data_IF_611090213200
#
_entry.id   IF_611090213200
#
_cell.length_a   1.000
_cell.length_b   1.000
_cell.length_c   1.000
_cell.angle_alpha   90.00
_cell.angle_beta   90.00
_cell.angle_gamma   90.00
#
_symmetry.space_group_name_H-M   'P 1'
#
loop_
_entity.id
_entity.type
_entity.pdbx_description
1 polymer ?
#
# COMPACT_ATOMS: atom_id res chain seq x y z
N UNK A 1 -30.03 37.22 -64.24
CA UNK A 1 -28.33 37.72 -63.96
C UNK A 1 -28.34 36.93 -62.69
N UNK A 2 -27.70 35.82 -62.76
CA UNK A 2 -27.36 34.70 -61.72
C UNK A 2 -25.91 34.86 -61.00
N UNK A 3 -25.34 35.87 -60.36
CA UNK A 3 -23.98 35.62 -60.29
C UNK A 3 -24.08 35.24 -58.67
N UNK A 4 -22.69 34.47 -58.38
CA UNK A 4 -21.87 33.71 -57.62
C UNK A 4 -23.06 32.41 -56.75
N UNK A 5 -22.57 31.56 -57.44
CA UNK A 5 -22.79 30.02 -56.96
C UNK A 5 -21.17 30.01 -56.31
N UNK A 6 -21.19 30.17 -54.91
CA UNK A 6 -19.65 29.39 -54.08
C UNK A 6 -20.11 27.83 -54.11
N UNK A 7 -19.42 27.02 -54.56
CA UNK A 7 -19.06 25.98 -54.62
C UNK A 7 -18.46 25.69 -52.96
N UNK A 8 -19.24 25.04 -52.00
CA UNK A 8 -18.68 24.49 -50.96
C UNK A 8 -18.09 23.36 -51.28
N UNK A 9 -16.64 23.66 -51.57
CA UNK A 9 -15.77 22.10 -51.39
C UNK A 9 -15.89 21.58 -49.60
N UNK A 10 -16.54 20.58 -49.03
CA UNK A 10 -16.34 19.76 -48.32
C UNK A 10 -15.30 19.20 -47.80
N UNK A 11 -14.68 19.98 -46.93
CA UNK A 11 -13.47 18.97 -46.21
C UNK A 11 -13.63 17.80 -45.92
N UNK A 12 -13.33 16.85 -46.73
CA UNK A 12 -13.34 15.11 -46.00
C UNK A 12 -12.48 15.27 -44.75
N UNK A 13 -13.23 15.34 -43.89
CA UNK A 13 -12.69 14.64 -42.24
C UNK A 13 -12.16 13.31 -42.44
N UNK A 14 -11.04 12.95 -42.87
CA UNK A 14 -10.16 11.75 -43.04
C UNK A 14 -10.30 10.48 -41.52
N UNK A 15 -10.54 11.04 -40.70
CA UNK A 15 -10.61 10.74 -39.69
C UNK A 15 -12.07 10.10 -38.97
N UNK A 16 -12.50 8.47 -39.08
CA UNK A 16 -13.34 8.38 -38.50
C UNK A 16 -14.04 9.25 -36.90
N UNK A 17 -15.31 9.68 -36.52
CA UNK A 17 -15.78 9.84 -35.26
C UNK A 17 -15.11 9.35 -34.14
N UNK A 18 -14.94 8.00 -34.18
CA UNK A 18 -14.62 7.35 -33.04
C UNK A 18 -13.26 7.52 -32.50
N UNK A 19 -12.22 8.31 -33.57
CA UNK A 19 -10.44 8.42 -32.72
C UNK A 19 -10.45 9.90 -32.54
N UNK A 20 -11.80 10.83 -32.41
CA UNK A 20 -11.28 11.80 -32.19
C UNK A 20 -12.55 11.93 -30.41
N UNK A 21 -12.63 10.87 -29.65
CA UNK A 21 -12.73 10.94 -28.70
C UNK A 21 -11.40 10.90 -27.70
N UNK A 22 -11.05 12.21 -27.66
CA UNK A 22 -9.93 12.42 -26.35
C UNK A 22 -10.72 11.78 -25.37
N UNK A 23 -10.33 10.39 -24.93
CA UNK A 23 -10.54 9.67 -23.27
C UNK A 23 -10.21 11.24 -22.62
N UNK A 24 -10.93 11.53 -21.73
CA UNK A 24 -10.32 12.59 -20.58
C UNK A 24 -10.82 11.83 -19.66
N UNK A 25 -11.47 10.83 -19.60
CA UNK A 25 -11.63 10.01 -17.93
C UNK A 25 -10.58 9.47 -17.53
N UNK A 26 -10.19 9.69 -16.16
CA UNK A 26 -8.86 9.06 -15.45
C UNK A 26 -8.45 10.59 -15.67
N UNK A 27 -8.13 11.53 -16.27
CA UNK A 27 -7.23 12.32 -16.22
C UNK A 27 -7.11 13.22 -15.30
N UNK A 28 -8.07 13.56 -14.72
CA UNK A 28 -8.08 14.91 -13.71
C UNK A 28 -9.10 13.69 -12.20
N UNK A 29 -8.12 14.02 -11.45
CA UNK A 29 -8.49 13.13 -9.74
C UNK A 29 -8.82 14.58 -8.41
N UNK A 30 -10.44 14.37 -8.34
CA UNK A 30 -10.52 15.23 -7.00
C UNK A 30 -10.15 14.63 -6.08
N UNK A 31 -9.50 16.07 -5.55
CA UNK A 31 -9.19 15.49 -3.66
C UNK A 31 -10.25 15.05 -2.80
N UNK A 32 -10.28 14.09 -2.20
CA UNK A 32 -10.80 14.00 -1.28
C UNK A 32 -10.99 14.86 -0.07
N UNK A 33 -10.29 15.13 0.80
CA UNK A 33 -10.09 16.51 1.34
C UNK A 33 -10.43 17.30 1.05
N UNK A 34 -9.48 18.19 0.25
CA UNK A 34 -10.07 19.77 -0.28
C UNK A 34 -10.45 20.24 -1.40
N UNK A 35 -11.75 19.03 -1.88
CA UNK A 35 -12.30 18.83 -3.13
C UNK A 35 -11.46 19.45 -4.58
N UNK A 36 -10.25 19.84 -4.34
CA UNK A 36 -9.68 20.52 -5.29
C UNK A 36 -9.58 19.46 -7.35
N UNK A 37 -9.56 19.70 -8.54
CA UNK A 37 -9.04 18.98 -9.49
C UNK A 37 -7.71 19.05 -9.37
N UNK A 38 -7.36 18.11 -9.38
CA UNK A 38 -5.96 17.85 -9.69
C UNK A 38 -5.49 17.09 -11.36
N UNK A 39 -4.56 17.55 -11.96
CA UNK A 39 -4.26 16.47 -13.14
C UNK A 39 -3.25 15.36 -12.47
N UNK A 40 -4.31 14.44 -13.13
CA UNK A 40 -3.38 13.27 -12.81
C UNK A 40 -1.83 12.99 -12.92
N UNK A 41 -0.93 13.58 -14.00
CA UNK A 41 0.21 13.17 -14.10
C UNK A 41 0.66 14.53 -12.97
N UNK A 42 0.20 15.24 -12.66
CA UNK A 42 0.91 16.28 -11.45
C UNK A 42 1.12 15.49 -10.05
N UNK A 43 -0.31 14.95 -10.02
CA UNK A 43 -0.43 13.84 -8.92
C UNK A 43 0.99 13.13 -9.05
N UNK A 44 0.63 12.40 -10.00
CA UNK A 44 1.75 11.34 -9.86
C UNK A 44 3.37 11.80 -9.57
N UNK A 45 4.01 13.11 -10.10
CA UNK A 45 5.19 13.59 -10.31
C UNK A 45 5.38 14.11 -8.94
N UNK A 46 4.18 14.47 -8.25
CA UNK A 46 3.97 14.36 -6.75
C UNK A 46 3.86 13.54 -5.87
N UNK A 47 3.99 12.10 -6.25
CA UNK A 47 4.36 11.30 -5.48
C UNK A 47 2.67 10.94 -4.65
N UNK A 48 1.78 11.42 -5.64
CA UNK A 48 0.48 11.57 -5.44
C UNK A 48 -0.20 11.68 -3.71
N UNK A 49 0.45 13.25 -3.48
CA UNK A 49 0.34 14.18 -2.44
C UNK A 49 -0.71 15.11 -3.11
N UNK A 50 -1.53 15.42 -2.47
CA UNK A 50 -2.25 16.84 -2.88
C UNK A 50 -1.24 18.07 -3.21
N UNK A 51 -1.16 18.87 -4.09
CA UNK A 51 -0.21 19.94 -3.99
C UNK A 51 -0.92 21.13 -3.15
N UNK A 52 -2.02 21.27 -3.19
CA UNK A 52 -3.01 22.33 -2.20
C UNK A 52 -3.05 21.79 -1.02
N UNK A 53 -3.39 20.81 -0.20
CA UNK A 53 -3.55 20.58 0.77
C UNK A 53 -2.79 19.40 1.42
N UNK A 54 -2.12 18.75 1.13
CA UNK A 54 -0.90 17.83 1.27
C UNK A 54 -1.81 16.22 1.81
N UNK A 55 -2.40 16.14 1.17
CA UNK A 55 -3.94 15.09 1.52
C UNK A 55 -2.75 13.67 1.08
N UNK A 56 -2.26 12.67 1.23
CA UNK A 56 -1.91 11.56 0.71
C UNK A 56 -2.95 10.53 -0.26
N UNK A 57 -2.87 10.57 -1.22
CA UNK A 57 -3.49 9.96 -2.03
C UNK A 57 -2.93 8.13 -1.70
N UNK A 58 -3.86 6.79 -2.12
CA UNK A 58 -3.40 5.80 -1.62
C UNK A 58 -2.73 5.20 -3.45
N UNK A 59 -1.44 4.75 -2.86
CA UNK A 59 -0.44 4.10 -3.91
C UNK A 59 -0.96 2.66 -3.80
N UNK A 60 -0.52 2.14 -4.78
CA UNK A 60 0.11 1.05 -4.62
C UNK A 60 1.25 0.46 -4.55
N UNK A 61 1.42 -1.22 -4.65
CA UNK A 61 2.40 -1.95 -3.61
C UNK A 61 3.68 -1.14 -4.59
N UNK A 62 3.50 -1.67 -5.77
CA UNK A 62 4.56 -1.49 -6.90
C UNK A 62 4.93 0.24 -6.83
N UNK A 63 3.84 0.88 -7.00
CA UNK A 63 4.89 2.56 -6.50
C UNK A 63 5.39 2.74 -5.50
N UNK A 64 5.00 2.32 -4.40
CA UNK A 64 5.65 2.28 -3.11
C UNK A 64 6.69 1.57 -2.64
N UNK A 65 7.53 0.34 -3.84
CA UNK A 65 9.09 -0.06 -4.10
C UNK A 65 9.80 0.70 -4.55
N UNK A 66 9.21 1.16 -6.37
CA UNK A 66 10.10 2.28 -7.08
C UNK A 66 9.84 3.65 -6.60
N UNK A 67 8.99 4.15 -5.54
CA UNK A 67 9.42 5.90 -4.78
C UNK A 67 10.73 5.16 -3.48
N UNK A 68 10.86 3.69 -3.07
CA UNK A 68 11.97 4.16 -2.17
C UNK A 68 12.82 3.31 -2.68
N UNK A 69 13.33 1.97 -3.43
CA UNK A 69 13.86 1.49 -4.22
C UNK A 69 14.81 2.49 -5.11
N UNK A 70 15.82 2.24 -5.45
CA UNK A 70 17.00 2.81 -6.51
C UNK A 70 16.78 1.94 -7.65
N UNK A 71 16.10 2.46 -8.72
CA UNK A 71 16.73 2.30 -10.23
C UNK A 71 16.53 0.75 -10.32
N UNK A 72 15.23 0.12 -9.67
CA UNK A 72 14.50 -1.22 -9.40
C UNK A 72 14.48 -1.61 -8.55
N UNK A 73 14.05 -2.95 -8.57
CA UNK A 73 14.33 -4.25 -7.54
C UNK A 73 14.42 -6.04 -8.15
N UNK A 74 14.46 -6.59 -7.32
CA UNK A 74 14.45 -8.16 -7.57
C UNK A 74 12.69 -8.66 -7.15
N UNK A 75 11.63 -8.80 -7.54
CA UNK A 75 10.70 -9.46 -6.84
C UNK A 75 11.02 -11.33 -6.19
N UNK A 76 10.82 -11.63 -5.22
CA UNK A 76 10.77 -12.60 -4.99
C UNK A 76 9.42 -13.18 -4.41
N UNK A 77 8.90 -14.60 -4.49
CA UNK A 77 7.81 -15.32 -4.48
C UNK A 77 6.58 -14.45 -5.12
N UNK A 78 7.00 -14.48 -6.49
CA UNK A 78 6.28 -13.91 -7.29
C UNK A 78 4.97 -14.72 -7.87
N UNK A 79 5.29 -16.34 -8.22
CA UNK A 79 4.63 -17.00 -8.64
C UNK A 79 3.45 -17.55 -7.19
N UNK A 80 3.62 -17.03 -6.18
CA UNK A 80 2.94 -17.68 -4.75
C UNK A 80 1.44 -17.23 -4.82
N UNK A 81 0.70 -17.88 -4.66
CA UNK A 81 -0.75 -18.12 -5.01
C UNK A 81 -1.64 -18.50 -3.22
N UNK A 82 -2.76 -17.73 -3.10
CA UNK A 82 -3.70 -18.50 -2.27
C UNK A 82 -4.43 -19.20 -2.98
N UNK A 83 -4.35 -20.90 -2.10
CA UNK A 83 -5.87 -21.66 -2.19
C UNK A 83 -6.92 -21.22 -1.41
N UNK A 84 -7.78 -22.27 -1.58
CA UNK A 84 -9.12 -21.68 -0.58
C UNK A 84 -9.41 -23.01 -0.20
N UNK A 85 -8.87 -23.09 0.91
CA UNK A 85 -8.38 -24.22 1.63
C UNK A 85 -10.07 -24.67 2.30
N UNK A 86 -10.87 -23.67 2.84
CA UNK A 86 -11.83 -24.00 3.79
C UNK A 86 -13.05 -23.74 2.57
N UNK A 87 -13.09 -23.68 1.40
CA UNK A 87 -14.12 -23.77 0.17
C UNK A 87 -15.17 -21.91 0.61
N UNK A 88 -14.72 -21.33 1.24
CA UNK A 88 -14.92 -20.52 1.85
C UNK A 88 -16.24 -19.67 0.51
N UNK A 89 -17.44 -19.16 1.34
CA UNK A 89 -18.52 -18.92 0.22
C UNK A 89 -19.41 -17.76 1.50
N UNK A 90 -19.47 -16.77 1.21
CA UNK A 90 -20.52 -15.99 1.65
C UNK A 90 -21.61 -15.64 0.33
N UNK A 91 -21.47 -14.30 -0.17
CA UNK A 91 -22.09 -13.53 -1.17
C UNK A 91 -21.26 -13.96 -2.66
N UNK A 92 -20.19 -14.51 -2.24
CA UNK A 92 -19.76 -15.00 -3.41
C UNK A 92 -18.40 -15.76 -3.03
N UNK A 93 -17.92 -16.99 -3.84
CA UNK A 93 -16.91 -17.95 -3.56
C UNK A 93 -15.32 -16.81 -3.66
N UNK A 94 -14.97 -17.39 -2.40
CA UNK A 94 -13.46 -16.49 -2.40
C UNK A 94 -12.74 -17.01 -3.46
N UNK A 95 -12.58 -18.28 -3.87
CA UNK A 95 -11.90 -18.94 -5.46
C UNK A 95 -12.12 -17.65 -6.58
N UNK A 96 -13.60 -17.14 -6.25
CA UNK A 96 -14.12 -16.36 -7.34
C UNK A 96 -13.23 -14.99 -7.16
N UNK A 97 -13.41 -14.75 -6.23
CA UNK A 97 -12.79 -13.26 -5.74
C UNK A 97 -10.90 -13.35 -5.99
N UNK A 98 -10.32 -14.27 -5.93
CA UNK A 98 -9.12 -14.14 -5.89
C UNK A 98 -8.31 -14.40 -7.52
N UNK A 99 -9.54 -14.93 -8.03
CA UNK A 99 -9.53 -14.85 -9.69
C UNK A 99 -9.76 -13.14 -9.89
N UNK A 100 -10.89 -12.97 -9.81
CA UNK A 100 -10.92 -11.74 -9.99
C UNK A 100 -9.77 -10.46 -9.92
N UNK A 101 -9.35 -10.69 -8.56
CA UNK A 101 -8.36 -9.59 -8.01
C UNK A 101 -7.25 -9.55 -9.05
N UNK A 102 -6.55 -10.76 -9.35
CA UNK A 102 -5.55 -11.32 -9.64
C UNK A 102 -6.09 -11.05 -11.25
N UNK A 103 -6.38 -10.89 -11.95
CA UNK A 103 -6.91 -10.79 -13.49
C UNK A 103 -6.73 -8.90 -13.52
N UNK A 104 -7.65 -8.37 -12.41
CA UNK A 104 -7.54 -6.85 -12.51
C UNK A 104 -5.85 -5.97 -12.18
N UNK A 105 -5.81 -6.85 -10.91
CA UNK A 105 -4.29 -6.11 -11.00
C UNK A 105 -2.94 -6.49 -11.37
N UNK A 106 -2.88 -7.85 -11.77
CA UNK A 106 -2.06 -8.56 -12.66
C UNK A 106 -0.69 -8.99 -11.56
N UNK A 107 -1.42 -9.17 -10.25
CA UNK A 107 -0.89 -9.85 -9.05
C UNK A 107 -1.13 -11.16 -8.71
N UNK A 108 -0.75 -12.11 -8.00
CA UNK A 108 -1.03 -13.10 -7.30
C UNK A 108 -1.51 -13.37 -5.72
N UNK A 109 -1.42 -12.42 -4.97
CA UNK A 109 -1.80 -11.75 -3.81
C UNK A 109 -1.54 -10.06 -2.85
N UNK A 110 -1.95 -9.92 -1.85
CA UNK A 110 -1.38 -8.47 -1.72
C UNK A 110 -0.60 -8.01 -0.83
N UNK A 111 0.51 -8.79 -1.86
CA UNK A 111 1.85 -7.85 -0.80
C UNK A 111 2.85 -8.15 -2.44
N UNK A 112 3.96 -7.51 -1.99
CA UNK A 112 5.13 -7.71 -2.99
C UNK A 112 6.19 -7.50 -2.16
N UNK A 113 7.36 -8.73 -2.32
CA UNK A 113 8.65 -8.81 -1.54
C UNK A 113 9.51 -8.25 -2.59
N UNK A 114 10.56 -7.61 -2.07
CA UNK A 114 11.70 -7.19 -3.37
C UNK A 114 12.90 -6.86 -2.17
N UNK A 115 14.00 -7.11 -3.03
CA UNK A 115 15.06 -6.73 -2.73
C UNK A 115 15.78 -5.55 -3.53
N UNK A 116 16.17 -4.71 -3.27
CA UNK A 116 16.90 -3.72 -3.80
C UNK A 116 17.69 -2.57 -2.68
N UNK A 117 18.03 -1.74 -4.10
CA UNK A 117 19.37 -0.52 -2.52
C UNK A 117 17.92 0.66 -2.83
N UNK A 118 18.36 1.11 -1.10
CA UNK A 118 17.89 2.38 -0.83
C UNK A 118 19.03 3.43 -0.48
N UNK A 119 19.14 4.32 -1.47
CA UNK A 119 20.16 5.29 -1.31
C UNK A 119 21.53 4.88 -1.62
N UNK A 120 21.51 3.39 -2.21
CA UNK A 120 23.12 2.88 -2.28
C UNK A 120 23.20 1.66 -1.30
N UNK A 121 21.80 1.65 -0.32
CA UNK A 121 22.02 0.34 0.82
C UNK A 121 21.25 -0.48 0.57
N UNK A 122 22.24 -2.07 0.45
CA UNK A 122 20.73 -2.90 0.14
C UNK A 122 20.07 -3.61 0.96
N UNK A 123 18.58 -3.45 0.88
CA UNK A 123 17.65 -3.40 1.60
C UNK A 123 16.63 -4.69 1.23
N UNK A 124 15.80 -5.53 2.20
CA UNK A 124 14.50 -6.25 1.83
C UNK A 124 13.14 -5.32 2.20
N UNK A 125 12.52 -5.19 1.22
CA UNK A 125 11.43 -4.91 1.61
C UNK A 125 10.12 -5.66 0.69
N UNK A 126 8.94 -5.48 1.95
CA UNK A 126 7.86 -5.38 1.37
C UNK A 126 6.91 -4.71 1.51
N UNK A 127 5.66 -4.72 0.54
CA UNK A 127 4.58 -3.77 0.58
C UNK A 127 3.59 -4.57 0.02
N UNK A 128 2.30 -3.97 0.85
CA UNK A 128 1.17 -4.17 0.87
C UNK A 128 0.16 -4.06 -0.28
N UNK A 129 -0.54 -4.25 -1.08
CA UNK A 129 -1.58 -3.79 -2.09
C UNK A 129 -2.99 -3.77 -1.32
N UNK A 130 -3.40 -2.37 -1.45
CA UNK A 130 -5.04 -2.37 -0.70
C UNK A 130 -5.61 -3.02 -1.68
N UNK A 131 -5.80 -2.79 -3.08
CA UNK A 131 -6.76 -2.98 -3.83
C UNK A 131 -6.87 -4.45 -3.93
N UNK A 132 -5.90 -5.57 -3.84
CA UNK A 132 -6.16 -6.72 -3.45
C UNK A 132 -7.07 -7.18 -1.93
N UNK A 133 -8.23 -7.40 -2.43
CA UNK A 133 -9.02 -7.70 -1.29
C UNK A 133 -8.80 -7.38 0.20
N UNK A 134 -8.56 -5.57 -0.36
CA UNK A 134 -8.82 -4.92 1.37
C UNK A 134 -7.45 -4.91 1.50
N UNK A 135 -5.93 -5.45 0.88
CA UNK A 135 -4.93 -5.75 1.81
C UNK A 135 -5.02 -6.67 2.19
N UNK A 136 -5.83 -7.64 2.48
CA UNK A 136 -5.71 -8.50 3.35
C UNK A 136 -4.80 -9.55 3.90
N UNK A 137 -4.16 -10.00 4.91
CA UNK A 137 -3.33 -10.94 5.22
C UNK A 137 -4.01 -12.19 5.53
N UNK A 138 -3.75 -12.80 4.60
CA UNK A 138 -3.88 -14.24 4.02
C UNK A 138 -2.41 -15.15 4.52
N UNK A 139 -2.64 -16.62 4.40
CA UNK A 139 -1.47 -17.14 4.25
C UNK A 139 -0.24 -16.76 3.27
N UNK A 140 -0.80 -16.33 2.12
CA UNK A 140 0.90 -15.67 1.31
C UNK A 140 1.26 -14.88 1.57
N UNK A 141 0.28 -13.93 2.35
CA UNK A 141 0.79 -12.44 2.62
C UNK A 141 1.93 -12.81 3.87
N UNK A 142 1.40 -13.95 4.77
CA UNK A 142 2.46 -13.95 6.00
C UNK A 142 3.79 -14.54 5.96
N UNK A 143 3.32 -15.52 4.84
CA UNK A 143 4.51 -16.43 3.95
C UNK A 143 5.73 -15.54 3.45
N UNK A 144 5.29 -14.64 2.45
CA UNK A 144 6.10 -13.49 1.43
C UNK A 144 6.79 -12.61 2.88
N UNK A 145 6.16 -12.04 4.03
CA UNK A 145 6.59 -11.60 5.03
C UNK A 145 7.68 -12.43 5.56
N UNK A 146 7.20 -13.37 5.72
CA UNK A 146 8.18 -13.97 6.62
C UNK A 146 9.06 -14.67 5.98
N UNK A 147 9.42 -15.02 4.66
CA UNK A 147 10.26 -15.20 4.03
C UNK A 147 11.15 -14.06 3.76
N UNK A 148 10.71 -12.60 3.15
CA UNK A 148 11.43 -11.30 2.88
C UNK A 148 12.13 -11.19 4.60
N UNK A 149 11.81 -11.70 5.77
CA UNK A 149 12.63 -11.72 6.69
C UNK A 149 13.39 -12.34 6.89
N UNK A 150 13.51 -13.95 6.78
CA UNK A 150 14.50 -15.16 6.43
C UNK A 150 15.84 -13.98 5.10
N UNK A 151 15.37 -14.11 4.11
CA UNK A 151 16.01 -13.20 3.44
C UNK A 151 16.71 -12.21 3.70
N UNK A 152 16.11 -11.14 4.66
CA UNK A 152 16.99 -10.21 5.16
C UNK A 152 18.20 -10.85 6.06
N UNK A 153 18.02 -11.93 6.95
CA UNK A 153 19.15 -12.21 7.68
C UNK A 153 19.70 -13.38 7.13
N UNK A 154 19.82 -13.73 6.11
CA UNK A 154 20.82 -14.39 5.10
C UNK A 154 21.39 -13.76 4.50
N UNK A 155 21.25 -12.72 3.45
CA UNK A 155 22.13 -11.22 3.18
C UNK A 155 22.45 -10.44 4.20
N UNK A 156 21.90 -10.32 5.83
CA UNK A 156 22.30 -9.62 6.10
C UNK A 156 21.69 -8.45 6.05
N UNK A 157 20.56 -8.28 6.07
CA UNK A 157 20.08 -6.45 5.12
C UNK A 157 18.71 -5.98 6.30
N UNK A 158 18.67 -4.49 5.95
CA UNK A 158 17.67 -3.76 6.58
C UNK A 158 16.33 -4.58 6.17
N UNK A 159 15.05 -5.02 6.88
CA UNK A 159 13.83 -5.53 6.21
C UNK A 159 13.20 -4.23 6.77
N UNK A 160 12.19 -3.79 5.64
CA UNK A 160 11.28 -2.86 5.53
C UNK A 160 9.84 -3.24 5.54
N UNK A 161 8.83 -2.81 6.15
CA UNK A 161 7.69 -3.28 5.72
C UNK A 161 6.63 -2.25 5.42
N UNK A 162 6.39 -1.78 4.16
CA UNK A 162 5.36 -0.61 3.73
C UNK A 162 3.32 -1.52 3.94
N UNK A 163 2.81 -1.41 4.97
CA UNK A 163 1.72 -1.87 5.76
C UNK A 163 0.77 -1.24 4.83
N UNK A 164 -0.26 -1.79 4.29
CA UNK A 164 -1.70 -1.05 4.06
C UNK A 164 -2.79 -2.17 3.89
N UNK A 165 -3.60 -2.57 4.92
CA UNK A 165 -4.35 -3.39 5.28
C UNK A 165 -5.57 -3.16 6.16
N UNK A 166 -6.92 -3.65 5.93
CA UNK A 166 -7.86 -3.84 6.48
C UNK A 166 -7.88 -4.78 7.55
N UNK A 167 -6.67 -5.90 7.45
CA UNK A 167 -6.36 -6.46 8.83
C UNK A 167 -6.28 -7.91 8.15
N UNK A 168 -6.73 -9.21 9.30
CA UNK A 168 -6.57 -10.38 8.70
C UNK A 168 -7.68 -10.95 7.58
N UNK A 169 -7.54 -11.65 6.58
CA UNK A 169 -8.22 -12.23 5.79
C UNK A 169 -9.31 -13.08 6.27
N UNK A 170 -10.88 -12.99 6.49
CA UNK A 170 -11.94 -13.72 6.98
C UNK A 170 -11.76 -15.13 5.94
N UNK A 171 -11.53 -15.08 4.91
CA UNK A 171 -11.93 -16.04 4.40
C UNK A 171 -10.72 -17.11 4.16
N UNK A 172 -10.18 -17.29 4.81
CA UNK A 172 -8.67 -18.16 5.45
C UNK A 172 -9.20 -18.43 6.80
N UNK A 173 -10.02 -17.95 7.71
CA UNK A 173 -10.62 -17.88 8.81
C UNK A 173 -9.12 -18.22 9.77
N UNK A 174 -9.02 -19.20 10.22
CA UNK A 174 -7.61 -18.83 11.68
C UNK A 174 -6.14 -19.35 10.85
N UNK A 175 -6.29 -20.02 9.40
CA UNK A 175 -4.85 -19.77 8.77
C UNK A 175 -4.32 -18.20 8.83
N UNK A 176 -5.32 -17.36 8.35
CA UNK A 176 -4.93 -16.00 8.63
C UNK A 176 -4.46 -15.13 9.71
N UNK A 177 -5.08 -15.88 11.30
CA UNK A 177 -4.78 -15.65 12.45
C UNK A 177 -3.71 -16.41 12.48
N UNK A 178 -3.05 -17.33 12.10
CA UNK A 178 -1.95 -18.16 12.62
C UNK A 178 -0.68 -17.57 11.65
N UNK A 179 -0.54 -16.41 10.90
CA UNK A 179 0.12 -15.61 9.76
C UNK A 179 0.80 -14.46 11.20
N UNK A 180 -0.30 -14.04 12.10
CA UNK A 180 0.20 -12.99 13.11
C UNK A 180 1.34 -13.76 13.82
N UNK A 181 1.16 -14.87 14.59
CA UNK A 181 1.81 -15.51 15.15
C UNK A 181 3.27 -15.88 14.45
N UNK A 182 3.37 -16.44 13.15
CA UNK A 182 4.32 -16.95 12.18
C UNK A 182 4.95 -15.32 11.57
N UNK A 183 4.98 -14.27 11.48
CA UNK A 183 5.38 -13.58 11.23
C UNK A 183 5.93 -12.79 11.92
N UNK A 184 5.52 -12.81 13.39
CA UNK A 184 6.80 -12.64 14.58
C UNK A 184 7.28 -13.09 15.56
N UNK A 185 7.87 -13.80 15.26
CA UNK A 185 8.41 -15.50 15.04
C UNK A 185 9.45 -15.12 14.46
N UNK A 186 9.03 -15.34 12.98
CA UNK A 186 10.16 -14.08 12.38
C UNK A 186 10.96 -13.34 12.70
N UNK A 187 10.46 -12.01 13.46
CA UNK A 187 10.70 -11.07 13.84
C UNK A 187 11.45 -10.78 14.84
N UNK A 188 11.15 -11.78 15.47
CA UNK A 188 12.27 -12.21 17.10
C UNK A 188 13.64 -12.90 17.04
N UNK A 189 13.54 -13.64 15.16
CA UNK A 189 15.00 -13.79 15.39
C UNK A 189 15.86 -12.96 13.71
N UNK A 190 15.05 -11.77 13.61
CA UNK A 190 15.36 -10.78 12.74
C UNK A 190 16.15 -9.43 14.13
N UNK A 191 15.79 -9.79 15.07
CA UNK A 191 16.17 -9.00 16.75
C UNK A 191 17.43 -9.50 16.89
N UNK A 192 17.29 -11.22 17.09
CA UNK A 192 18.32 -12.33 17.50
C UNK A 192 19.75 -11.73 16.29
N UNK A 193 19.39 -11.79 14.99
CA UNK A 193 20.45 -11.16 14.13
C UNK A 193 21.14 -10.03 14.19
N UNK A 194 20.29 -9.00 15.01
CA UNK A 194 20.45 -7.51 15.47
C UNK A 194 20.43 -6.68 13.50
N UNK A 195 19.63 -7.27 13.11
CA UNK A 195 19.03 -6.39 11.90
C UNK A 195 17.80 -5.79 11.96
N UNK A 196 17.85 -4.55 11.22
CA UNK A 196 16.97 -3.40 11.80
C UNK A 196 15.74 -4.01 11.16
N UNK A 197 14.57 -3.42 11.68
CA UNK A 197 13.40 -3.29 10.81
C UNK A 197 13.07 -2.19 11.01
N UNK A 198 12.10 -1.58 9.82
CA UNK A 198 11.67 -0.64 9.69
C UNK A 198 10.16 -0.50 9.29
N UNK A 199 9.03 -0.40 9.97
CA UNK A 199 7.49 -0.39 9.98
C UNK A 199 7.49 0.68 9.18
N UNK A 200 6.83 1.07 8.22
CA UNK A 200 5.88 2.04 7.60
C UNK A 200 4.26 2.25 7.28
N UNK A 201 3.75 2.63 7.99
CA UNK A 201 2.33 2.31 8.15
C UNK A 201 1.79 3.48 7.30
N UNK A 202 1.11 3.16 6.38
CA UNK A 202 0.06 3.67 5.57
C UNK A 202 -1.61 3.58 5.78
N UNK A 203 -2.20 4.74 5.04
CA UNK A 203 -3.99 4.84 5.00
C UNK A 203 -4.20 3.47 4.09
N UNK A 204 -4.53 2.96 4.92
CA UNK A 204 -4.90 2.42 5.87
C UNK A 204 -4.36 1.22 5.81
N UNK A 205 -3.73 1.45 7.56
CA UNK A 205 -3.35 0.04 8.39
C UNK A 205 -4.24 -0.51 9.70
N UNK A 206 -4.96 -1.77 9.54
CA UNK A 206 -5.90 -1.66 10.59
C UNK A 206 -5.95 -3.54 11.02
N UNK A 207 -6.66 -4.12 11.87
CA UNK A 207 -6.94 -5.12 12.31
C UNK A 207 -5.79 -5.91 12.66
N UNK A 208 -5.91 -7.33 12.33
CA UNK A 208 -4.16 -8.02 12.64
C UNK A 208 -3.41 -7.83 12.26
N UNK A 209 -3.12 -6.78 11.30
CA UNK A 209 -1.60 -6.46 10.91
C UNK A 209 -1.55 -5.84 11.49
N UNK A 210 -1.80 -4.88 11.89
CA UNK A 210 -1.94 -3.86 13.03
C UNK A 210 -1.43 -4.40 14.34
N UNK A 211 -1.91 -5.50 14.68
CA UNK A 211 -1.78 -5.83 15.73
C UNK A 211 -0.90 -7.12 15.82
N UNK A 212 -0.13 -7.22 15.16
CA UNK A 212 1.56 -8.17 14.55
C UNK A 212 2.45 -6.84 14.36
N UNK A 213 2.88 -7.15 13.02
CA UNK A 213 4.43 -7.30 12.28
C UNK A 213 4.31 -5.69 12.22
N UNK A 214 2.67 -4.92 11.94
CA UNK A 214 2.90 -3.65 11.62
C UNK A 214 3.27 -2.53 12.72
N UNK A 215 3.07 -3.19 13.91
CA UNK A 215 3.81 -2.29 15.21
C UNK A 215 5.37 -3.20 16.09
N UNK A 216 5.73 -3.66 15.29
CA UNK A 216 6.76 -4.14 15.90
C UNK A 216 8.04 -3.58 15.22
N UNK A 217 8.18 -2.88 14.35
CA UNK A 217 9.48 -2.40 14.02
C UNK A 217 10.74 -1.39 15.81
N UNK A 218 11.66 -1.68 15.01
CA UNK A 218 12.52 -1.05 15.48
C UNK A 218 11.95 1.02 15.42
N UNK A 219 11.81 1.13 14.10
CA UNK A 219 10.87 2.32 13.87
C UNK A 219 9.36 2.04 13.53
N UNK A 220 8.39 2.77 13.94
CA UNK A 220 7.38 2.71 13.60
C UNK A 220 7.12 4.07 13.04
N UNK A 221 7.40 4.13 11.92
CA UNK A 221 7.09 5.36 10.97
C UNK A 221 5.60 5.24 10.11
N UNK A 222 4.75 6.57 10.20
CA UNK A 222 3.47 7.16 9.57
C UNK A 222 3.66 7.67 8.57
N UNK A 223 2.63 7.58 7.39
CA UNK A 223 1.85 8.98 6.80
C UNK A 223 1.51 9.59 7.12
N UNK A 224 1.34 11.23 7.03
CA UNK A 224 0.57 12.35 7.84
C UNK A 224 -1.02 11.69 7.61
N UNK A 225 -1.68 11.57 8.33
CA UNK A 225 -3.41 11.41 8.23
C UNK A 225 -3.62 9.94 8.49
N UNK A 226 -2.70 8.86 8.13
CA UNK A 226 -2.87 7.59 8.47
C UNK A 226 -4.00 6.58 9.25
N UNK A 227 -5.03 6.55 8.86
CA UNK A 227 -6.13 5.37 9.44
C UNK A 227 -4.88 4.31 10.11
N UNK A 228 -4.50 3.99 11.27
CA UNK A 228 -3.63 3.36 12.22
C UNK A 228 -4.74 2.14 13.34
N UNK A 229 -4.78 1.33 13.60
CA UNK A 229 -5.85 0.91 14.48
C UNK A 229 -6.27 -0.85 14.38
N UNK A 230 -6.84 -1.13 15.67
CA UNK A 230 -6.97 -2.60 15.25
C UNK A 230 -8.50 -2.60 15.06
N UNK A 231 -9.19 -2.37 15.81
CA UNK A 231 -10.56 -2.01 14.94
C UNK A 231 -11.27 -0.78 14.26
N UNK A 232 -11.75 -1.13 13.31
CA UNK A 232 -12.01 0.28 12.51
C UNK A 232 -13.18 1.58 13.01
N UNK A 233 -12.85 2.55 13.09
CA UNK A 233 -13.68 3.95 13.65
C UNK A 233 -15.32 3.34 13.56
N UNK A 234 -15.99 2.21 12.50
CA UNK A 234 -17.26 2.48 12.30
C UNK A 234 -17.41 1.44 13.57
N UNK A 235 -16.55 0.15 13.29
CA UNK A 235 -16.93 -1.22 14.67
C UNK A 235 -17.10 -0.15 15.85
N UNK A 236 -16.21 0.45 16.19
CA UNK A 236 -15.53 0.62 17.54
C UNK A 236 -16.86 1.92 17.63
N UNK A 237 -17.65 2.56 17.11
CA UNK A 237 -18.61 3.63 17.15
C UNK A 237 -20.15 2.64 16.86
N UNK A 238 -19.87 1.91 16.86
CA UNK A 238 -21.29 0.61 16.68
C UNK A 238 -20.60 0.05 17.71
N UNK A 239 -19.99 -0.12 18.79
CA UNK A 239 -19.95 -1.21 20.02
C UNK A 239 -20.01 -0.32 21.36
N UNK A 240 -19.65 0.61 21.43
CA UNK A 240 -19.55 1.82 22.21
C UNK A 240 -20.57 2.91 22.11
N UNK A 241 -21.43 2.32 21.14
CA UNK A 241 -22.98 3.61 20.71
C UNK A 241 -22.35 4.80 21.26
N UNK A 242 -21.35 5.55 20.61
CA UNK A 242 -21.00 6.82 20.39
C UNK A 242 -20.01 7.36 19.71
N UNK A 243 -19.80 8.58 19.21
CA UNK A 243 -18.92 9.31 18.02
C UNK A 243 -17.88 9.22 18.74
N UNK A 244 -16.73 8.67 17.85
CA UNK A 244 -15.03 9.19 18.42
C UNK A 244 -14.69 10.31 17.94
N UNK A 245 -13.87 11.06 18.97
CA UNK A 245 -12.91 11.96 18.98
C UNK A 245 -12.53 12.29 17.47
N UNK A 246 -12.40 13.16 17.16
CA UNK A 246 -11.88 14.27 15.82
C UNK A 246 -10.62 13.68 16.02
N UNK A 247 -10.33 13.19 14.91
CA UNK A 247 -8.43 12.45 14.79
C UNK A 247 -8.12 11.11 15.39
N UNK A 248 -8.74 10.70 16.06
CA UNK A 248 -8.80 9.38 16.97
C UNK A 248 -8.14 8.15 15.52
N UNK A 249 -7.42 7.44 16.00
CA UNK A 249 -6.60 6.71 15.06
C UNK A 249 -6.09 7.37 13.77
N UNK A 250 -5.89 8.67 13.70
CA UNK A 250 -4.69 8.88 13.13
C UNK A 250 -3.51 9.03 13.52
N UNK A 251 -2.48 9.01 12.51
CA UNK A 251 -1.30 8.98 12.86
C UNK A 251 -0.52 9.79 14.00
N UNK A 252 -0.89 11.83 13.91
CA UNK A 252 -1.20 12.27 14.70
C UNK A 252 -1.15 12.07 15.81
N UNK A 253 -2.47 11.16 16.15
CA UNK A 253 -2.84 11.22 17.49
C UNK A 253 -2.06 9.84 18.37
N UNK A 254 -1.77 9.05 17.49
CA UNK A 254 -0.79 8.09 17.49
C UNK A 254 1.20 8.37 17.82
N UNK A 255 1.21 9.19 17.09
CA UNK A 255 1.82 9.66 17.77
C UNK A 255 2.69 10.40 18.90
N UNK A 256 1.33 11.11 19.38
CA UNK A 256 1.11 11.89 20.44
C UNK A 256 1.27 11.14 21.77
N UNK A 257 0.71 10.31 21.53
CA UNK A 257 0.16 8.61 22.24
C UNK A 257 1.66 7.96 22.92
N UNK A 258 2.82 8.07 21.46
CA UNK A 258 3.44 7.28 21.54
C UNK A 258 3.79 5.58 21.08
N UNK A 259 2.79 5.41 19.93
CA UNK A 259 2.84 4.38 19.42
C UNK A 259 3.46 4.44 18.23
N UNK A 260 3.37 5.66 17.66
CA UNK A 260 4.21 6.02 16.99
C UNK A 260 5.69 6.99 16.96
N UNK A 261 7.12 6.28 16.18
CA UNK A 261 8.42 7.03 16.48
C UNK A 261 8.04 8.26 15.62
N UNK A 262 7.23 7.99 14.30
CA UNK A 262 7.65 9.33 13.95
C UNK A 262 6.26 9.42 12.62
N UNK A 263 5.99 10.48 12.30
CA UNK A 263 5.03 10.92 11.37
C UNK A 263 5.75 11.86 10.16
N UNK A 264 6.11 11.17 8.62
CA UNK A 264 6.66 11.49 7.89
C UNK A 264 5.89 12.19 6.26
N UNK A 265 6.04 12.94 6.41
CA UNK A 265 5.55 12.98 4.87
C UNK A 265 6.19 12.45 3.71
N UNK A 266 5.49 11.77 3.07
CA UNK A 266 5.62 10.79 1.64
C UNK A 266 6.99 11.01 0.94
N UNK A 267 7.17 12.28 0.73
CA UNK A 267 8.23 13.06 0.01
C UNK A 267 9.75 13.28 0.78
N UNK A 268 9.59 12.79 2.08
CA UNK A 268 10.84 12.73 2.63
C UNK A 268 11.05 11.04 3.27
N UNK A 269 9.76 10.53 3.19
CA UNK A 269 9.98 8.79 3.16
C UNK A 269 11.55 8.12 3.59
N UNK A 270 11.92 8.72 2.26
CA UNK A 270 13.13 7.78 1.54
C UNK A 270 14.32 8.25 2.07
N UNK A 271 14.53 9.42 1.90
CA UNK A 271 15.98 10.06 3.02
C UNK A 271 15.81 9.70 4.51
N UNK A 272 14.46 9.77 5.29
CA UNK A 272 14.08 9.36 6.46
C UNK A 272 14.64 8.19 6.83
N UNK A 273 14.30 7.32 6.18
CA UNK A 273 14.64 5.50 6.03
C UNK A 273 16.00 5.28 5.85
N UNK A 274 16.51 6.04 5.26
CA UNK A 274 17.82 6.16 4.79
C UNK A 274 18.59 6.62 6.08
N UNK A 275 18.85 7.68 6.30
CA UNK A 275 19.43 8.37 7.46
C UNK A 275 18.90 7.49 8.72
N UNK A 276 17.79 6.58 9.14
CA UNK A 276 17.76 6.04 10.40
C UNK A 276 17.96 4.95 10.23
N UNK A 277 18.37 4.32 9.20
CA UNK A 277 19.29 2.97 8.97
C UNK A 277 20.88 3.42 9.03
N UNK A 278 21.22 4.58 8.63
CA UNK A 278 22.92 4.23 8.75
C UNK A 278 23.38 4.58 10.52
N UNK A 279 21.95 5.19 11.25
CA UNK A 279 22.28 5.04 12.65
C UNK A 279 21.68 4.07 13.30
N UNK A 280 21.31 3.19 12.79
CA UNK A 280 21.03 1.95 13.46
C UNK A 280 21.78 0.76 13.32
N UNK A 281 22.22 0.91 11.96
CA UNK A 281 23.11 -0.48 11.08
C UNK A 281 24.22 0.16 10.88
N UNK A 282 25.16 0.72 11.71
CA UNK A 282 26.59 1.79 11.27
C UNK A 282 27.85 0.21 10.91
#
# INVERSE_FOLDING_TARGET
>A
MTWFKRDKKSIEQTTPPEERRVRTEGLWVKCESCRTIVFRNDLEANLFVCPKCQFHFKMNAKQRLEMLLDGGYTEHDAGMTSTDPLKFTDTKPYAARLKEARKKLGMNDAIITAEGQLNGRPVVCCAMEFAFIGGSMGAVVGEKVTRGIELAMQTRQPFIAVSCSGGARMMEGTISLMQLAKVSAALAKLDDARLPYISLLTDPTTGGVTASFAMLGDLNIAEPGALIGFAGPRVIEQTIGQKLPEGFQRAEFLLEHGFLDAVVPRKELKSFISTSLDLLFS
#
